data_IF_400431598278
#
_entry.id   IF_400431598278
#
_cell.length_a   1.000
_cell.length_b   1.000
_cell.length_c   1.000
_cell.angle_alpha   90.00
_cell.angle_beta   90.00
_cell.angle_gamma   90.00
#
_symmetry.space_group_name_H-M   'P 1'
#
loop_
_entity.id
_entity.type
_entity.pdbx_description
1 polymer ?
#
# COMPACT_ATOMS: atom_id res chain seq x y z
N UNK A 1 -36.09 -6.98 13.92
CA UNK A 1 -36.22 -6.25 12.18
C UNK A 1 -34.31 -6.47 11.51
N UNK A 2 -32.97 -6.30 12.81
CA UNK A 2 -32.19 -5.69 12.04
C UNK A 2 -31.09 -7.13 11.12
N UNK A 3 -31.89 -8.65 11.75
CA UNK A 3 -31.01 -9.22 11.09
C UNK A 3 -31.55 -10.06 9.80
N UNK A 4 -32.55 -9.24 9.31
CA UNK A 4 -32.74 -9.54 7.71
C UNK A 4 -32.11 -9.28 6.53
N UNK A 5 -31.84 -7.70 7.16
CA UNK A 5 -30.80 -7.09 6.22
C UNK A 5 -28.98 -8.06 6.26
N UNK A 6 -28.60 -8.53 7.11
CA UNK A 6 -27.41 -9.03 7.69
C UNK A 6 -27.08 -9.95 6.82
N UNK A 7 -28.59 -10.84 7.10
CA UNK A 7 -28.43 -12.27 6.03
C UNK A 7 -28.84 -12.11 4.95
N UNK A 8 -29.33 -11.15 4.36
CA UNK A 8 -29.54 -11.16 2.42
C UNK A 8 -28.07 -10.16 2.03
N UNK A 9 -27.47 -9.64 2.98
CA UNK A 9 -26.06 -9.23 2.23
C UNK A 9 -24.62 -10.22 2.40
N UNK A 10 -25.28 -11.17 3.41
CA UNK A 10 -24.14 -12.11 3.36
C UNK A 10 -24.43 -12.94 2.58
N UNK A 11 -25.82 -13.29 1.55
CA UNK A 11 -26.33 -14.15 1.00
C UNK A 11 -25.57 -13.83 -0.29
N UNK A 12 -25.70 -12.20 -0.75
CA UNK A 12 -25.15 -11.77 -1.71
C UNK A 12 -24.01 -11.70 -1.95
N UNK A 13 -23.02 -11.64 -1.08
CA UNK A 13 -21.95 -11.80 -1.27
C UNK A 13 -21.35 -13.05 -1.68
N UNK A 14 -21.75 -14.09 -0.98
CA UNK A 14 -21.42 -15.57 -1.33
C UNK A 14 -21.83 -15.28 -2.83
N UNK A 15 -23.49 -15.07 -3.41
CA UNK A 15 -23.46 -15.14 -4.55
C UNK A 15 -22.17 -14.98 -5.69
N UNK A 16 -22.03 -13.33 -5.23
CA UNK A 16 -21.33 -13.10 -5.91
C UNK A 16 -19.42 -13.32 -6.00
N UNK A 17 -19.30 -14.27 -4.91
CA UNK A 17 -17.98 -14.63 -4.78
C UNK A 17 -18.00 -15.68 -5.68
N UNK A 18 -19.50 -16.84 -5.57
CA UNK A 18 -19.27 -17.90 -6.88
C UNK A 18 -19.13 -17.74 -8.02
N UNK A 19 -19.60 -15.92 -8.06
CA UNK A 19 -19.62 -15.65 -9.65
C UNK A 19 -18.08 -15.06 -10.13
N UNK A 20 -17.59 -14.20 -9.61
CA UNK A 20 -16.04 -13.69 -9.58
C UNK A 20 -15.37 -15.10 -9.86
N UNK A 21 -15.79 -16.27 -9.53
CA UNK A 21 -14.82 -17.72 -9.83
C UNK A 21 -14.47 -18.06 -11.45
N UNK A 22 -15.65 -17.53 -12.53
CA UNK A 22 -15.72 -17.25 -13.87
C UNK A 22 -15.16 -15.86 -14.31
N UNK A 23 -14.12 -16.00 -14.89
CA UNK A 23 -12.99 -15.10 -15.33
C UNK A 23 -14.32 -14.37 -16.44
N UNK A 24 -14.77 -14.77 -17.25
CA UNK A 24 -15.61 -14.39 -18.23
C UNK A 24 -16.74 -13.50 -17.75
N UNK A 25 -17.18 -13.53 -16.34
CA UNK A 25 -17.90 -12.46 -15.51
C UNK A 25 -17.55 -11.28 -14.71
N UNK A 26 -15.88 -11.31 -14.73
CA UNK A 26 -15.42 -10.22 -13.86
C UNK A 26 -15.49 -8.78 -14.15
N UNK A 27 -15.57 -8.91 -15.80
CA UNK A 27 -15.26 -7.73 -16.25
C UNK A 27 -16.89 -6.66 -16.27
N UNK A 28 -17.81 -7.88 -16.14
CA UNK A 28 -19.42 -7.39 -15.89
C UNK A 28 -19.43 -7.08 -14.78
N UNK A 29 -18.96 -7.89 -13.42
CA UNK A 29 -18.96 -7.40 -11.97
C UNK A 29 -18.49 -6.09 -11.57
N UNK A 30 -17.01 -5.88 -12.14
CA UNK A 30 -16.07 -4.76 -12.43
C UNK A 30 -17.30 -3.40 -12.89
N UNK A 31 -17.93 -3.50 -13.83
CA UNK A 31 -18.50 -2.01 -14.99
C UNK A 31 -19.74 -2.14 -13.58
N UNK A 32 -20.10 -3.37 -12.05
CA UNK A 32 -21.23 -2.60 -11.52
C UNK A 32 -20.68 -1.66 -10.36
N UNK A 33 -19.72 -1.07 -10.53
CA UNK A 33 -18.68 -0.56 -9.52
C UNK A 33 -18.72 -0.98 -7.33
N UNK A 34 -18.83 -2.70 -7.62
CA UNK A 34 -18.84 -3.47 -6.81
C UNK A 34 -17.81 -2.73 -5.74
N UNK A 35 -16.85 -2.81 -6.24
CA UNK A 35 -15.42 -2.64 -5.15
C UNK A 35 -15.84 -1.73 -3.60
N UNK A 36 -15.97 -0.43 -3.75
CA UNK A 36 -16.23 0.34 -2.83
C UNK A 36 -17.34 -0.28 -1.78
N UNK A 37 -18.34 -1.23 -2.39
CA UNK A 37 -19.22 -1.79 -1.62
C UNK A 37 -18.63 -2.88 -1.02
N UNK A 38 -17.69 -3.18 -1.05
CA UNK A 38 -16.78 -5.01 -0.89
C UNK A 38 -16.32 -4.29 0.48
N UNK A 39 -16.06 -3.08 0.60
CA UNK A 39 -15.29 -2.34 1.90
C UNK A 39 -15.92 -2.59 3.36
N UNK A 40 -17.01 -2.31 3.17
CA UNK A 40 -17.52 -2.20 4.79
C UNK A 40 -17.73 -4.03 5.41
N UNK A 41 -17.78 -4.57 4.30
CA UNK A 41 -17.58 -6.76 4.72
C UNK A 41 -16.25 -6.78 5.41
N UNK A 42 -15.76 -6.36 5.26
CA UNK A 42 -13.94 -6.63 5.76
C UNK A 42 -13.92 -6.71 7.13
N UNK A 43 -14.68 -6.33 7.63
CA UNK A 43 -15.09 -5.97 9.46
C UNK A 43 -15.77 -7.21 9.81
N UNK A 44 -16.49 -8.53 8.99
CA UNK A 44 -16.83 -9.37 9.28
C UNK A 44 -16.25 -10.73 8.99
N UNK A 45 -15.83 -10.86 10.21
CA UNK A 45 -14.27 -12.82 10.05
C UNK A 45 -15.45 -13.39 8.74
N UNK A 46 -16.57 -13.68 9.28
CA UNK A 46 -17.35 -14.50 8.15
C UNK A 46 -17.17 -13.92 6.40
N UNK A 47 -17.27 -13.05 6.07
CA UNK A 47 -17.39 -12.20 4.88
C UNK A 47 -15.82 -11.89 3.78
N UNK A 48 -15.37 -11.11 4.73
CA UNK A 48 -14.01 -10.32 4.63
C UNK A 48 -13.15 -11.70 4.11
N UNK A 49 -12.96 -12.52 4.04
CA UNK A 49 -12.07 -13.52 3.32
C UNK A 49 -12.70 -13.63 2.03
N UNK A 50 -14.34 -13.83 2.12
CA UNK A 50 -15.27 -13.78 0.38
C UNK A 50 -14.78 -12.39 0.12
N UNK A 51 -14.16 -11.26 0.62
CA UNK A 51 -14.62 -10.12 -0.34
C UNK A 51 -12.80 -10.02 -0.57
N UNK A 52 -11.84 -10.41 -0.13
CA UNK A 52 -10.84 -11.13 -0.81
C UNK A 52 -10.92 -12.01 -1.93
N UNK A 53 -11.41 -13.21 -2.09
CA UNK A 53 -11.61 -13.86 -2.92
C UNK A 53 -12.37 -13.60 -4.12
N UNK A 54 -13.34 -12.18 -4.26
CA UNK A 54 -13.49 -11.79 -4.79
C UNK A 54 -13.08 -10.71 -5.27
N UNK A 55 -12.27 -9.91 -4.82
CA UNK A 55 -11.06 -8.93 -5.14
C UNK A 55 -9.98 -9.69 -6.03
N UNK A 56 -9.53 -10.53 -5.19
CA UNK A 56 -8.90 -11.68 -6.38
C UNK A 56 -8.85 -11.96 -7.59
N UNK A 57 -9.63 -12.51 -7.85
CA UNK A 57 -10.21 -12.63 -9.04
C UNK A 57 -10.99 -11.57 -10.25
N UNK A 58 -11.15 -10.38 -9.46
CA UNK A 58 -11.13 -9.39 -10.13
C UNK A 58 -9.82 -8.60 -10.83
N UNK A 59 -8.78 -8.81 -9.64
CA UNK A 59 -7.16 -8.18 -10.11
C UNK A 59 -6.84 -8.79 -12.06
N UNK A 60 -7.70 -9.59 -12.32
CA UNK A 60 -7.38 -10.00 -13.44
C UNK A 60 -7.94 -8.75 -14.61
N UNK A 61 -8.95 -8.31 -14.67
CA UNK A 61 -9.28 -7.20 -14.81
C UNK A 61 -8.64 -5.91 -14.68
N UNK A 62 -7.73 -4.80 -15.76
CA UNK A 62 -7.00 -3.50 -15.05
C UNK A 62 -7.97 -2.58 -14.57
N UNK A 63 -8.96 -2.39 -14.97
CA UNK A 63 -9.87 -1.22 -14.39
C UNK A 63 -10.23 -1.61 -12.93
N UNK A 64 -10.11 -3.02 -12.70
CA UNK A 64 -11.04 -3.51 -10.93
C UNK A 64 -9.15 -3.33 -10.10
N UNK A 65 -7.83 -3.11 -10.72
CA UNK A 65 -6.99 -3.56 -10.20
C UNK A 65 -6.37 -1.81 -9.59
N UNK A 66 -7.16 -0.67 -10.89
CA UNK A 66 -7.06 0.79 -10.28
C UNK A 66 -8.18 1.24 -9.42
N UNK A 67 -9.44 0.57 -9.39
CA UNK A 67 -10.26 0.64 -8.56
C UNK A 67 -10.45 0.31 -7.28
N UNK A 68 -9.41 -0.89 -6.93
CA UNK A 68 -9.01 -1.62 -5.83
C UNK A 68 -8.11 -0.56 -5.35
N UNK A 69 -6.89 -0.46 -5.82
CA UNK A 69 -5.62 0.97 -5.57
C UNK A 69 -6.31 2.16 -5.34
N UNK A 70 -7.46 2.30 -5.58
CA UNK A 70 -7.84 3.78 -5.77
C UNK A 70 -9.27 4.16 -4.10
N UNK A 71 -9.46 2.94 -4.21
CA UNK A 71 -10.86 2.64 -2.93
C UNK A 71 -10.22 3.27 -1.54
N UNK A 72 -10.59 4.09 -1.14
CA UNK A 72 -10.00 4.20 -0.32
C UNK A 72 -10.72 3.26 0.69
N UNK A 73 -9.29 2.98 2.08
CA UNK A 73 -9.48 1.95 2.97
C UNK A 73 -9.49 0.11 2.65
N UNK A 74 -9.09 0.08 0.75
CA UNK A 74 -9.71 -1.11 0.52
C UNK A 74 -7.88 -1.87 0.62
N UNK A 75 -6.91 -1.03 0.53
CA UNK A 75 -5.37 -1.53 0.72
C UNK A 75 -6.05 -2.21 2.13
N UNK A 76 -5.63 -1.19 3.13
CA UNK A 76 -6.02 -1.51 4.79
C UNK A 76 -6.64 -3.01 4.93
N UNK A 77 -7.92 -2.68 4.25
CA UNK A 77 -8.96 -4.03 4.55
C UNK A 77 -8.02 -5.36 4.12
N UNK A 78 -7.37 -5.26 2.65
CA UNK A 78 -7.20 -6.86 2.69
C UNK A 78 -5.58 -6.54 3.04
N UNK A 79 -5.29 -5.69 3.69
CA UNK A 79 -3.50 -5.98 4.86
C UNK A 79 -4.47 -6.29 6.06
N UNK A 80 -5.20 -5.87 6.63
CA UNK A 80 -5.63 -6.83 7.69
C UNK A 80 -5.68 -8.29 7.79
N UNK A 81 -5.83 -8.26 6.37
CA UNK A 81 -6.49 -10.14 6.59
C UNK A 81 -5.29 -10.83 6.39
N UNK A 82 -4.04 -10.30 6.22
CA UNK A 82 -2.61 -10.92 6.39
C UNK A 82 -2.69 -11.41 7.91
N UNK A 83 -2.69 -10.60 8.74
CA UNK A 83 -2.68 -11.05 10.20
C UNK A 83 -3.45 -11.83 10.80
N UNK A 84 -4.86 -11.32 10.31
CA UNK A 84 -5.64 -12.03 11.01
C UNK A 84 -6.86 -13.15 10.16
N UNK A 85 -6.61 -13.50 8.65
CA UNK A 85 -7.21 -14.37 7.98
C UNK A 85 -6.67 -15.81 8.63
N UNK A 86 -7.50 -16.67 7.92
CA UNK A 86 -6.97 -18.28 7.90
C UNK A 86 -5.71 -18.21 6.68
N UNK A 87 -4.81 -19.52 6.46
CA UNK A 87 -4.48 -19.74 5.41
C UNK A 87 -4.87 -19.31 3.96
N UNK A 88 -5.67 -19.40 3.86
CA UNK A 88 -6.60 -19.07 2.60
C UNK A 88 -6.99 -17.68 2.04
N UNK A 89 -7.12 -16.95 3.10
CA UNK A 89 -7.61 -15.77 3.26
C UNK A 89 -6.32 -14.79 3.09
N UNK A 90 -5.13 -15.27 3.67
CA UNK A 90 -3.86 -14.48 3.60
C UNK A 90 -3.43 -15.37 2.25
N UNK A 91 -3.75 -16.18 1.83
CA UNK A 91 -3.26 -16.63 0.14
C UNK A 91 -3.70 -15.39 -0.37
N UNK A 92 -5.19 -15.43 -0.74
CA UNK A 92 -6.24 -14.55 -1.11
C UNK A 92 -5.84 -13.06 -0.91
N UNK A 93 -5.30 -12.84 0.05
CA UNK A 93 -5.08 -10.85 0.66
C UNK A 93 -3.49 -10.75 -0.05
N UNK A 94 -2.72 -11.77 -0.29
CA UNK A 94 -1.57 -11.78 -0.82
C UNK A 94 -1.64 -11.66 -2.39
N UNK A 95 -1.89 -12.07 -2.90
CA UNK A 95 -2.58 -12.61 -3.98
C UNK A 95 -2.98 -11.00 -4.73
N UNK A 96 -3.61 -10.15 -4.00
CA UNK A 96 -4.70 -9.29 -4.44
C UNK A 96 -3.30 -8.16 -4.31
N UNK A 97 -2.42 -8.10 -3.25
CA UNK A 97 -1.71 -7.15 -3.35
C UNK A 97 -0.47 -7.35 -4.31
N UNK A 98 -0.16 -8.60 -4.25
CA UNK A 98 0.97 -8.73 -5.37
C UNK A 98 0.33 -8.18 -6.90
N UNK A 99 -0.73 -8.66 -7.16
CA UNK A 99 -1.66 -7.95 -8.29
C UNK A 99 -1.27 -6.92 -8.84
N UNK A 100 -1.73 -5.87 -7.51
CA UNK A 100 -1.20 -4.48 -6.92
C UNK A 100 0.06 -4.25 -7.91
N UNK A 101 0.80 -4.69 -7.31
CA UNK A 101 2.62 -4.28 -6.80
C UNK A 101 3.25 -4.32 -8.37
N UNK A 102 2.77 -5.71 -8.79
CA UNK A 102 2.95 -6.07 -10.09
C UNK A 102 2.97 -4.88 -11.62
N UNK A 103 2.13 -4.04 -10.75
CA UNK A 103 0.98 -3.21 -11.80
C UNK A 103 2.06 -1.40 -12.13
N UNK A 104 1.90 -1.16 -10.66
CA UNK A 104 2.56 0.37 -10.54
C UNK A 104 3.48 -0.06 -9.04
N UNK A 105 4.48 1.00 -9.41
CA UNK A 105 5.46 1.31 -8.23
C UNK A 105 4.78 1.99 -6.58
N UNK A 106 3.62 2.79 -7.70
CA UNK A 106 3.04 3.94 -6.49
C UNK A 106 2.09 3.23 -5.46
N UNK A 107 1.48 1.68 -6.61
CA UNK A 107 0.73 0.81 -5.43
C UNK A 107 1.11 0.51 -4.57
N UNK A 108 2.81 -0.26 -4.58
CA UNK A 108 3.48 -0.67 -3.63
C UNK A 108 4.04 -0.17 -2.91
N UNK A 109 3.92 1.37 -3.08
CA UNK A 109 4.18 2.40 -1.94
C UNK A 109 3.11 2.48 -1.16
N UNK A 110 1.57 2.52 -1.37
CA UNK A 110 0.62 2.58 -0.82
C UNK A 110 0.21 1.25 0.52
N UNK A 111 0.78 -0.24 -0.62
CA UNK A 111 1.17 -1.15 0.17
C UNK A 111 2.11 -1.16 1.17
N UNK A 112 3.44 -0.38 1.14
CA UNK A 112 4.31 -1.01 2.07
C UNK A 112 3.54 0.23 3.56
N UNK A 113 2.91 1.61 3.41
CA UNK A 113 2.63 1.89 4.06
C UNK A 113 1.55 1.80 4.98
N UNK A 114 0.91 0.58 4.74
CA UNK A 114 0.20 -0.38 5.71
C UNK A 114 0.84 -0.94 7.01
N UNK A 115 1.77 -1.18 6.32
CA UNK A 115 3.01 -1.75 7.42
C UNK A 115 3.15 -3.16 7.44
N UNK A 116 2.84 -4.02 5.81
CA UNK A 116 2.81 -5.40 5.48
C UNK A 116 3.83 -6.65 5.72
N UNK A 117 4.59 -5.88 5.99
CA UNK A 117 6.30 -6.62 6.20
C UNK A 117 6.57 -7.23 7.43
N UNK A 118 5.76 -7.01 8.36
CA UNK A 118 6.01 -8.37 9.54
C UNK A 118 5.14 -9.34 8.93
N UNK A 119 4.15 -8.84 8.89
CA UNK A 119 2.72 -10.30 8.29
C UNK A 119 3.52 -10.84 6.99
N UNK A 120 4.10 -10.51 6.22
CA UNK A 120 4.42 -11.35 4.68
C UNK A 120 5.37 -11.69 5.29
N UNK A 121 6.77 -11.65 6.20
CA UNK A 121 7.39 -12.58 6.61
C UNK A 121 6.92 -13.84 7.40
N UNK A 122 5.88 -13.46 8.33
CA UNK A 122 5.26 -14.58 9.36
C UNK A 122 4.48 -15.88 7.90
N UNK A 123 3.85 -14.80 7.03
CA UNK A 123 2.96 -16.16 5.91
C UNK A 123 4.55 -16.47 5.20
N UNK A 124 5.29 -15.93 4.76
CA UNK A 124 6.53 -16.86 3.84
C UNK A 124 6.79 -17.99 5.18
N UNK A 125 7.02 -18.28 5.74
CA UNK A 125 7.17 -19.11 7.15
C UNK A 125 5.88 -20.22 7.36
N UNK A 126 4.85 -19.68 7.54
CA UNK A 126 3.96 -20.08 8.09
C UNK A 126 2.55 -20.37 7.55
N UNK A 127 2.59 -20.14 5.76
CA UNK A 127 1.10 -20.27 5.26
C UNK A 127 1.28 -21.44 4.66
N UNK A 128 0.37 -21.37 3.77
CA UNK A 128 0.12 -22.59 3.10
C UNK A 128 0.88 -22.17 1.51
N UNK A 129 1.37 -23.24 0.81
CA UNK A 129 2.18 -23.43 -0.21
C UNK A 129 2.06 -22.27 -0.77
N UNK A 130 1.04 -21.84 -1.53
CA UNK A 130 0.52 -20.36 -2.60
C UNK A 130 0.85 -19.33 -2.26
N UNK A 131 0.56 -18.76 -0.44
CA UNK A 131 0.59 -17.76 0.53
C UNK A 131 1.81 -17.50 0.14
N UNK A 132 2.69 -18.57 0.68
CA UNK A 132 4.77 -18.59 1.18
C UNK A 132 5.23 -17.94 -0.15
N UNK A 133 4.60 -18.35 -0.99
CA UNK A 133 5.29 -18.33 -3.10
C UNK A 133 5.22 -16.72 -2.75
N UNK A 134 3.77 -16.48 -2.62
CA UNK A 134 3.50 -15.35 -3.31
C UNK A 134 3.88 -14.06 -1.87
N UNK A 135 4.23 -14.30 -1.09
CA UNK A 135 4.59 -13.64 0.00
C UNK A 135 5.89 -13.35 -0.28
N UNK A 136 6.86 -14.24 -0.48
CA UNK A 136 8.36 -13.95 -1.05
C UNK A 136 8.37 -13.37 -1.89
N UNK A 137 7.32 -12.95 -3.19
CA UNK A 137 7.33 -12.10 -4.32
C UNK A 137 7.01 -10.99 -3.74
N UNK A 138 5.81 -10.61 -3.16
CA UNK A 138 5.35 -9.49 -2.85
C UNK A 138 6.97 -8.79 -2.15
N UNK A 139 6.82 -9.57 -0.89
CA UNK A 139 8.75 -8.78 -0.48
C UNK A 139 9.57 -8.89 -1.05
N UNK A 140 10.05 -9.53 -2.41
CA UNK A 140 10.96 -9.29 -3.39
C UNK A 140 10.41 -7.50 -4.03
N UNK A 141 9.38 -7.76 -4.44
CA UNK A 141 8.88 -6.27 -5.25
C UNK A 141 9.02 -4.94 -4.15
N UNK A 142 8.55 -5.41 -3.19
CA UNK A 142 8.46 -3.85 -1.83
C UNK A 142 9.77 -3.74 -1.79
N UNK A 143 10.70 -4.52 -1.68
CA UNK A 143 12.53 -4.27 -1.47
C UNK A 143 13.02 -3.64 -2.95
N UNK A 144 12.32 -4.09 -4.22
CA UNK A 144 13.16 -2.80 -5.17
C UNK A 144 12.70 -1.99 -4.88
N UNK A 145 11.68 -1.18 -4.44
CA UNK A 145 11.11 -0.25 -4.20
C UNK A 145 12.03 1.04 -3.75
N UNK A 146 12.68 0.40 -2.13
CA UNK A 146 13.64 1.20 -1.26
C UNK A 146 14.81 1.39 -1.79
N UNK A 147 15.13 0.78 -2.82
CA UNK A 147 16.12 0.86 -3.63
C UNK A 147 15.89 2.27 -4.92
N UNK A 148 15.14 2.74 -4.76
CA UNK A 148 15.03 3.88 -6.07
C UNK A 148 14.88 4.99 -5.64
N UNK A 149 14.18 5.15 -4.37
CA UNK A 149 14.64 6.45 -3.48
C UNK A 149 15.94 6.87 -3.46
N UNK A 150 16.42 6.09 -3.08
CA UNK A 150 17.88 6.85 -2.65
C UNK A 150 18.73 6.76 -3.78
N UNK A 151 18.62 6.57 -4.94
CA UNK A 151 19.07 6.93 -6.21
C UNK A 151 18.81 8.75 -6.49
N UNK A 152 18.17 9.61 -6.12
CA UNK A 152 17.96 10.81 -6.45
C UNK A 152 18.98 12.16 -5.58
N UNK A 153 19.14 11.51 -4.95
CA UNK A 153 20.30 12.10 -3.94
C UNK A 153 22.02 11.69 -3.83
N UNK A 154 22.96 11.73 -5.23
CA UNK A 154 24.14 11.53 -5.08
C UNK A 154 24.91 12.25 -6.34
N UNK A 155 24.57 13.11 -7.06
CA UNK A 155 25.11 14.31 -8.32
C UNK A 155 25.81 15.06 -6.69
N UNK A 156 27.08 14.76 -6.21
CA UNK A 156 28.12 15.82 -6.02
C UNK A 156 28.83 15.52 -6.88
N UNK A 157 29.60 16.84 -6.97
CA UNK A 157 30.73 17.30 -7.30
C UNK A 157 32.11 16.88 -8.59
N UNK A 158 31.43 17.56 -9.63
CA UNK A 158 32.50 17.86 -10.62
C UNK A 158 32.48 19.25 -11.30
N UNK A 159 33.01 20.61 -10.12
CA UNK A 159 34.38 20.88 -11.55
C UNK A 159 35.48 21.89 -10.69
N UNK A 160 36.54 21.86 -10.92
CA UNK A 160 37.45 22.57 -10.43
C UNK A 160 37.89 23.93 -10.48
N UNK A 161 38.54 24.32 -9.27
CA UNK A 161 39.26 26.02 -9.47
C UNK A 161 40.41 25.88 -8.75
N UNK A 162 41.33 25.59 -9.21
CA UNK A 162 42.77 25.85 -8.60
C UNK A 162 42.84 27.46 -9.73
N UNK A 163 43.10 28.49 -8.83
CA UNK A 163 44.26 29.32 -8.96
C UNK A 163 44.17 30.84 -7.80
N UNK A 164 45.36 30.97 -7.47
CA UNK A 164 45.55 31.75 -6.19
C UNK A 164 46.52 33.23 -6.94
N UNK A 165 46.05 34.40 -7.37
CA UNK A 165 46.53 35.16 -7.15
C UNK A 165 45.79 36.99 -6.78
N UNK A 166 46.34 37.83 -5.60
CA UNK A 166 46.28 38.95 -5.86
C UNK A 166 44.61 40.23 -6.00
N UNK A 167 44.88 41.09 -4.58
CA UNK A 167 44.43 41.99 -4.69
C UNK A 167 44.95 43.56 -5.27
N UNK A 168 44.81 44.53 -5.15
CA UNK A 168 43.52 44.97 -4.10
C UNK A 168 42.23 46.51 -4.46
N UNK A 169 41.28 46.47 -3.79
CA UNK A 169 40.50 47.83 -3.76
C UNK A 169 39.64 48.46 -4.53
N UNK A 170 38.24 48.18 -4.11
CA UNK A 170 37.79 49.74 -3.81
C UNK A 170 36.40 49.55 -2.96
N UNK A 171 35.69 50.37 -1.93
CA UNK A 171 35.31 50.51 -1.02
C UNK A 171 33.81 50.60 -1.54
N UNK A 172 32.47 50.41 -0.83
CA UNK A 172 31.74 51.13 -0.47
C UNK A 172 30.76 50.41 0.43
N UNK A 173 30.04 51.07 1.79
CA UNK A 173 28.77 50.78 2.17
C UNK A 173 27.83 51.13 2.02
N UNK A 174 27.12 49.78 2.85
CA UNK A 174 25.51 50.52 3.67
C UNK A 174 25.11 49.16 3.93
N UNK A 175 24.79 49.08 5.18
CA UNK A 175 23.39 48.79 6.20
C UNK A 175 22.86 47.54 6.07
N UNK A 176 23.27 47.02 7.24
CA UNK A 176 21.77 46.75 8.18
C UNK A 176 20.70 45.97 7.87
N UNK A 177 20.22 44.96 8.22
CA UNK A 177 19.68 44.77 9.70
C UNK A 177 20.20 43.30 10.32
N UNK A 178 20.03 43.38 11.47
CA UNK A 178 20.12 41.95 12.07
C UNK A 178 18.79 41.78 12.75
N UNK A 179 18.17 40.87 12.45
CA UNK A 179 17.30 40.40 13.71
C UNK A 179 17.50 39.03 13.75
N UNK A 180 17.85 38.67 15.18
CA UNK A 180 17.78 37.50 15.96
C UNK A 180 16.59 37.38 16.85
N UNK A 181 16.08 35.97 17.00
CA UNK A 181 15.87 35.04 17.96
C UNK A 181 15.51 34.12 17.27
N UNK A 182 15.97 32.45 18.09
CA UNK A 182 16.09 31.68 19.19
C UNK A 182 14.76 31.30 19.58
N UNK A 183 15.09 30.05 19.49
CA UNK A 183 14.03 28.42 20.07
C UNK A 183 14.29 28.62 21.82
N UNK A 184 12.98 27.64 22.07
CA UNK A 184 13.67 26.73 23.22
C UNK A 184 12.08 25.79 22.96
N UNK A 185 12.91 24.48 22.87
CA UNK A 185 13.17 23.47 23.52
C UNK A 185 12.11 23.35 25.09
N UNK A 186 11.11 22.76 25.24
CA UNK A 186 10.74 22.46 26.47
C UNK A 186 10.94 20.48 26.56
N UNK A 187 11.44 20.25 27.79
CA UNK A 187 11.69 18.96 28.28
C UNK A 187 10.44 18.62 29.27
N UNK A 188 10.35 16.77 28.98
CA UNK A 188 9.61 16.87 30.26
C UNK A 188 9.83 16.88 31.61
N UNK A 189 8.92 16.57 32.54
CA UNK A 189 8.60 16.19 33.54
C UNK A 189 7.40 15.42 34.05
N UNK A 190 7.98 14.00 34.40
CA UNK A 190 6.92 12.98 35.23
C UNK A 190 6.62 13.68 36.50
N UNK A 191 5.39 12.74 37.04
CA UNK A 191 4.86 12.85 38.09
C UNK A 191 3.89 11.95 38.41
#
# INVERSE_FOLDING_TARGET
MLDSHSSFQERIIKILSNMSSSSDICPRIVSLECIPKLIPFFGDSTLAGKCAFILKNLCDVEEARVSIAETSGCIASVTALLETGSHEDQENAVTVLLSLCSQRVQYCQWVMEEGVIPALVDISINGNEKGRVGALELLRLLRDIEYAEDRDCSGSDIDASKDTTDLPKEKKSSKTSGFFAKIPMFSKKKK
#
